data_IF_704995053525
#
_entry.id   IF_704995053525
#
_cell.length_a   1.000
_cell.length_b   1.000
_cell.length_c   1.000
_cell.angle_alpha   90.00
_cell.angle_beta   90.00
_cell.angle_gamma   90.00
#
_symmetry.space_group_name_H-M   'P 1'
#
loop_
_entity.id
_entity.type
_entity.pdbx_description
1 polymer ?
#
# COMPACT_ATOMS: atom_id res chain seq x y z
N UNK A 1 -9.99 8.55 2.92
CA UNK A 1 -9.84 7.08 2.77
C UNK A 1 -8.62 6.22 2.11
N UNK A 2 -7.95 6.53 1.18
CA UNK A 2 -6.99 5.86 1.20
C UNK A 2 -5.85 5.59 1.84
N UNK A 3 -5.44 7.09 2.66
CA UNK A 3 -4.61 7.42 3.11
C UNK A 3 -4.39 6.83 4.41
N UNK A 4 -5.76 7.06 5.44
CA UNK A 4 -6.43 6.30 6.80
C UNK A 4 -5.94 5.32 6.96
N UNK A 5 -7.14 4.51 5.64
CA UNK A 5 -6.33 2.46 5.30
C UNK A 5 -5.09 2.62 5.24
N UNK A 6 -4.22 2.83 4.63
CA UNK A 6 -2.66 2.38 3.93
C UNK A 6 -1.94 2.63 5.59
N UNK A 7 -2.31 3.85 6.57
CA UNK A 7 -1.65 3.81 7.84
C UNK A 7 -1.75 3.17 8.67
N UNK A 8 -3.41 2.64 8.77
CA UNK A 8 -3.82 1.29 10.02
C UNK A 8 -2.73 -0.03 9.29
N UNK A 9 -3.37 -0.29 8.10
CA UNK A 9 -2.64 -1.58 7.54
C UNK A 9 -1.16 -1.24 7.79
N UNK A 10 -0.28 -0.53 7.35
CA UNK A 10 1.12 -0.50 7.96
C UNK A 10 1.08 -0.98 9.20
N UNK A 11 0.68 -0.03 10.36
CA UNK A 11 0.65 -0.35 12.15
C UNK A 11 0.11 -1.47 12.41
N UNK A 12 -0.87 -2.35 11.36
CA UNK A 12 -0.91 -3.64 11.59
C UNK A 12 0.08 -4.61 11.27
N UNK A 13 0.88 -3.89 10.08
CA UNK A 13 1.94 -4.86 9.73
C UNK A 13 3.50 -4.94 10.76
N UNK A 14 3.21 -3.58 11.53
CA UNK A 14 4.34 -3.43 11.92
C UNK A 14 4.26 -4.12 13.57
N UNK A 15 2.64 -4.35 13.57
CA UNK A 15 2.90 -4.60 15.44
C UNK A 15 2.99 -5.87 14.96
N UNK A 16 2.09 -7.12 13.56
CA UNK A 16 2.98 -8.41 13.12
C UNK A 16 4.35 -8.97 13.28
N UNK A 17 4.64 -8.23 12.99
CA UNK A 17 6.33 -8.50 12.93
C UNK A 17 6.66 -9.26 14.29
N UNK A 18 6.49 -8.10 15.25
CA UNK A 18 6.72 -9.39 16.46
C UNK A 18 5.98 -10.40 17.29
N UNK A 19 5.09 -11.37 16.09
CA UNK A 19 4.77 -12.40 16.11
C UNK A 19 5.42 -13.10 14.86
N UNK A 20 6.06 -12.53 13.94
CA UNK A 20 7.24 -13.33 13.00
C UNK A 20 8.63 -12.22 13.36
N UNK A 21 9.73 -12.45 14.26
CA UNK A 21 10.60 -11.61 14.45
C UNK A 21 11.80 -12.35 13.27
N UNK A 22 11.68 -13.43 12.80
CA UNK A 22 12.68 -13.85 11.62
C UNK A 22 12.32 -13.46 10.22
N UNK A 23 11.07 -12.72 10.53
CA UNK A 23 10.73 -12.79 8.75
C UNK A 23 10.80 -11.54 8.66
N UNK A 24 12.17 -11.32 7.22
CA UNK A 24 12.77 -10.42 7.13
C UNK A 24 11.37 -9.76 5.59
N UNK A 25 11.24 -10.38 5.03
CA UNK A 25 9.63 -10.12 4.50
C UNK A 25 8.64 -8.93 5.40
N UNK A 26 8.19 -9.93 5.86
CA UNK A 26 7.32 -9.16 6.89
C UNK A 26 7.82 -7.79 7.41
N UNK A 27 9.18 -7.61 7.73
CA UNK A 27 9.76 -6.18 8.35
C UNK A 27 10.02 -5.36 7.47
N UNK A 28 9.93 -5.52 6.04
CA UNK A 28 10.23 -5.06 4.67
C UNK A 28 8.72 -4.19 4.35
N UNK A 29 7.80 -5.04 4.34
CA UNK A 29 6.47 -5.02 4.34
C UNK A 29 5.99 -3.62 5.24
N UNK A 30 6.69 -4.05 5.87
CA UNK A 30 5.91 -3.06 6.94
C UNK A 30 6.62 -1.77 7.51
N UNK A 31 7.73 -1.86 6.75
CA UNK A 31 8.51 -0.64 7.04
C UNK A 31 8.65 -0.01 5.55
N UNK A 32 10.07 -0.65 4.62
CA UNK A 32 9.51 -0.01 3.08
C UNK A 32 8.49 0.14 2.39
N UNK A 33 7.38 -1.09 2.38
CA UNK A 33 6.35 -1.04 1.07
C UNK A 33 5.19 -0.14 1.64
N UNK A 34 4.98 -0.56 3.71
CA UNK A 34 3.99 0.60 3.23
C UNK A 34 4.44 1.87 3.74
N UNK A 35 5.82 2.41 4.25
CA UNK A 35 5.37 3.35 4.23
C UNK A 35 5.71 4.44 2.94
N UNK A 36 6.16 3.49 1.81
CA UNK A 36 6.00 3.98 0.13
C UNK A 36 4.39 3.63 -0.23
N UNK A 37 3.76 2.91 0.24
CA UNK A 37 2.42 2.99 -0.24
C UNK A 37 1.64 4.05 0.66
N UNK A 38 1.69 4.49 1.99
CA UNK A 38 1.18 5.72 2.28
C UNK A 38 1.62 7.17 1.80
N UNK A 39 3.01 6.94 1.50
CA UNK A 39 3.60 8.21 1.00
C UNK A 39 2.72 8.35 -0.21
N UNK A 40 2.90 7.87 -0.94
CA UNK A 40 2.35 7.52 -2.80
C UNK A 40 0.88 8.17 -2.36
N UNK A 41 0.11 7.69 -1.90
CA UNK A 41 -1.15 7.83 -1.60
C UNK A 41 -1.65 9.46 -0.89
N UNK A 42 -0.21 10.01 -0.12
CA UNK A 42 -0.42 11.23 0.60
C UNK A 42 0.10 12.21 -0.85
N UNK A 43 1.16 11.63 -1.32
CA UNK A 43 1.88 12.87 -2.51
C UNK A 43 0.44 12.65 -3.45
N UNK A 44 -0.41 11.18 -4.18
CA UNK A 44 -0.83 11.86 -4.66
C UNK A 44 -2.60 12.20 -4.40
N UNK A 45 -3.08 12.69 -3.36
CA UNK A 45 -4.15 13.30 -2.37
C UNK A 45 -3.81 14.74 -3.23
N UNK A 46 -2.07 15.24 -2.50
CA UNK A 46 -1.95 16.74 -1.98
C UNK A 46 -1.73 17.24 -3.84
N UNK A 47 -1.46 16.40 -5.02
CA UNK A 47 -1.38 16.55 -6.39
C UNK A 47 -2.40 16.99 -7.42
N UNK A 48 -3.58 16.15 -6.46
CA UNK A 48 -4.96 16.17 -6.83
C UNK A 48 -5.19 17.15 -8.29
N UNK A 49 -5.32 18.42 -7.20
CA UNK A 49 -5.31 19.78 -8.10
C UNK A 49 -4.31 20.69 -8.85
N UNK A 50 -3.37 19.74 -8.68
CA UNK A 50 -2.02 20.75 -9.20
C UNK A 50 -1.79 19.63 -10.35
N UNK A 51 -1.55 18.63 -10.16
CA UNK A 51 -1.16 18.13 -11.74
C UNK A 51 -1.84 16.34 -11.21
N UNK A 52 -2.86 16.57 -12.09
CA UNK A 52 -3.78 15.24 -11.86
C UNK A 52 -2.76 13.91 -12.73
N UNK A 53 -1.85 14.10 -13.63
CA UNK A 53 -1.08 13.06 -14.13
C UNK A 53 0.05 12.29 -13.24
N UNK A 54 0.35 13.18 -12.59
CA UNK A 54 1.37 12.89 -11.34
C UNK A 54 0.06 12.11 -10.59
N UNK A 55 -0.83 12.88 -9.81
CA UNK A 55 -1.40 12.38 -9.05
C UNK A 55 -2.07 11.10 -9.43
N UNK A 56 -2.35 10.98 -10.14
CA UNK A 56 -2.92 9.28 -10.97
C UNK A 56 -1.49 8.62 -10.53
N UNK A 57 -0.52 8.78 -11.53
CA UNK A 57 0.54 8.25 -11.32
C UNK A 57 1.11 7.50 -9.71
N UNK A 58 1.12 8.22 -8.36
CA UNK A 58 1.27 8.04 -7.59
C UNK A 58 0.34 7.08 -6.81
N UNK A 59 -0.66 7.35 -7.33
CA UNK A 59 -1.94 6.50 -6.67
C UNK A 59 -1.78 4.83 -7.58
N UNK A 60 -1.54 4.95 -8.85
CA UNK A 60 -0.80 3.76 -9.37
C UNK A 60 -0.01 2.98 -8.15
N UNK A 61 1.28 3.56 -7.95
CA UNK A 61 2.30 2.90 -7.43
C UNK A 61 2.08 3.05 -6.15
N UNK A 62 0.89 3.51 -5.39
CA UNK A 62 0.65 3.31 -4.05
C UNK A 62 0.19 1.66 -4.31
N UNK A 63 -0.50 1.17 -5.18
CA UNK A 63 -0.87 -0.30 -5.28
C UNK A 63 0.28 -1.07 -6.06
N UNK A 64 1.27 -0.54 -6.32
CA UNK A 64 2.14 -1.65 -6.67
C UNK A 64 2.99 -2.01 -5.14
N UNK A 65 3.02 -1.61 -4.45
CA UNK A 65 3.79 -1.48 -2.77
C UNK A 65 3.40 -2.55 -2.22
N UNK A 66 1.59 -3.14 -2.15
CA UNK A 66 1.41 -4.51 -1.38
C UNK A 66 1.56 -5.48 -2.43
N UNK A 67 1.83 -5.30 -3.80
CA UNK A 67 2.06 -6.49 -4.63
C UNK A 67 3.38 -7.03 -4.32
N UNK A 68 4.26 -5.83 -3.83
CA UNK A 68 5.68 -6.32 -3.82
C UNK A 68 5.67 -6.98 -2.31
N UNK A 69 4.44 -6.44 -1.29
CA UNK A 69 4.79 -7.57 0.11
C UNK A 69 4.64 -8.33 -0.41
N UNK A 70 3.66 -8.92 -1.02
CA UNK A 70 2.80 -10.27 -1.01
C UNK A 70 3.79 -11.14 -1.76
N UNK A 71 4.98 -10.55 -2.84
CA UNK A 71 5.99 -11.12 -3.58
C UNK A 71 6.99 -11.81 -2.58
N UNK A 72 7.27 -11.08 -1.77
CA UNK A 72 8.17 -11.10 -0.84
C UNK A 72 7.97 -12.01 0.32
N UNK A 73 6.52 -11.89 0.90
CA UNK A 73 6.09 -13.02 1.80
C UNK A 73 6.38 -14.15 1.07
N UNK A 74 6.12 -14.16 -0.11
CA UNK A 74 5.44 -15.90 -1.06
C UNK A 74 6.92 -16.10 -1.16
N UNK A 75 8.22 -15.08 -1.43
CA UNK A 75 9.31 -16.13 -1.35
C UNK A 75 10.23 -16.35 0.15
N UNK A 76 8.99 -15.56 1.24
CA UNK A 76 10.02 -16.62 2.55
C UNK A 76 9.47 -17.42 3.07
N UNK A 77 8.09 -17.66 2.80
CA UNK A 77 7.16 -19.02 3.35
C UNK A 77 7.51 -18.94 4.92
N UNK A 78 7.73 -18.17 5.39
CA UNK A 78 7.53 -17.81 7.02
C UNK A 78 6.39 -17.65 7.66
N UNK A 79 5.62 -16.73 7.03
CA UNK A 79 4.52 -16.03 7.21
C UNK A 79 2.79 -16.46 6.85
N UNK A 80 2.39 -17.32 7.62
CA UNK A 80 1.01 -17.79 7.85
C UNK A 80 -0.26 -16.90 8.36
N UNK A 81 -0.19 -16.23 7.84
CA UNK A 81 -1.12 -14.92 8.25
C UNK A 81 -2.22 -14.32 6.89
N UNK A 82 -3.10 -15.09 6.41
CA UNK A 82 -4.01 -14.46 5.63
C UNK A 82 -4.87 -13.04 5.72
N UNK A 83 -4.75 -12.26 6.35
CA UNK A 83 -4.98 -11.35 6.99
C UNK A 83 -3.95 -9.90 6.46
N UNK A 84 -3.03 -10.77 5.65
CA UNK A 84 -2.13 -9.43 4.86
C UNK A 84 -2.62 -9.56 3.90
N UNK A 85 -2.78 -10.46 2.83
CA UNK A 85 -3.10 -10.64 1.68
C UNK A 85 -4.48 -10.18 1.56
N UNK A 86 -5.23 -9.94 2.32
CA UNK A 86 -6.77 -8.98 2.32
C UNK A 86 -6.33 -8.23 2.37
N UNK A 87 -5.29 -7.39 3.29
CA UNK A 87 -5.12 -5.88 3.66
C UNK A 87 -3.93 -5.50 2.27
N UNK A 88 -3.72 -6.44 1.73
CA UNK A 88 -2.37 -5.90 0.29
C UNK A 88 -4.05 -5.91 -0.73
N UNK A 89 -4.53 -6.86 -0.89
CA UNK A 89 -5.86 -6.44 -1.92
C UNK A 89 -6.93 -5.23 -1.55
N UNK A 90 -6.90 -5.16 -0.33
CA UNK A 90 -8.06 -3.39 -0.43
C UNK A 90 -6.52 -2.86 -0.65
N UNK A 91 -5.47 -2.41 -0.79
CA UNK A 91 -4.95 -1.48 -1.00
C UNK A 91 -4.95 -1.26 -2.59
N UNK A 92 -5.00 -2.48 -3.28
CA UNK A 92 -4.53 -2.66 -3.99
C UNK A 92 -5.82 -1.86 -4.98
N UNK A 93 -7.03 -2.61 -4.21
CA UNK A 93 -8.36 -2.09 -4.83
C UNK A 93 -8.47 -0.26 -4.58
N UNK A 94 -8.21 0.11 -3.21
CA UNK A 94 -8.09 1.36 -2.94
C UNK A 94 -7.49 2.37 -4.10
N UNK A 95 -6.02 2.11 -4.54
CA UNK A 95 -5.24 2.30 -5.32
C UNK A 95 -5.83 2.51 -6.78
N UNK A 96 -6.78 1.42 -7.18
CA UNK A 96 -7.25 0.91 -8.41
C UNK A 96 -8.44 2.17 -8.87
N UNK A 97 -9.60 2.27 -7.62
CA UNK A 97 -10.20 3.21 -7.49
C UNK A 97 -9.63 4.36 -7.62
N UNK A 98 -8.55 4.94 -6.91
CA UNK A 98 -8.22 6.16 -7.02
C UNK A 98 -7.87 6.55 -8.20
N UNK A 99 -7.36 6.02 -8.69
CA UNK A 99 -6.54 6.37 -10.48
C UNK A 99 -7.85 6.10 -11.27
N UNK A 100 -9.10 5.52 -11.55
CA UNK A 100 -10.36 5.83 -11.97
C UNK A 100 -11.20 7.04 -11.62
N UNK A 101 -10.91 7.66 -10.49
CA UNK A 101 -11.82 8.65 -10.00
C UNK A 101 -11.21 10.01 -10.38
N UNK A 102 -9.42 10.06 -10.28
CA UNK A 102 -8.89 11.03 -10.83
C UNK A 102 -8.64 11.22 -12.23
N UNK A 103 -9.09 10.30 -12.76
CA UNK A 103 -9.72 10.26 -14.24
C UNK A 103 -10.44 10.36 -14.54
N UNK A 104 -11.97 10.75 -13.90
CA UNK A 104 -12.24 11.65 -13.86
C UNK A 104 -13.24 12.80 -13.49
N UNK A 105 -12.57 13.59 -12.71
CA UNK A 105 -12.39 14.47 -12.61
C UNK A 105 -12.76 15.42 -13.21
N UNK A 106 -13.42 16.36 -13.08
CA UNK A 106 -14.20 17.83 -14.44
C UNK A 106 -13.18 18.28 -14.28
N UNK A 107 -12.71 18.48 -15.33
CA UNK A 107 -11.78 20.11 -15.73
C UNK A 107 -11.99 21.29 -15.30
#
# INVERSE_FOLDING_TARGET
MAVEKSTKAQNYLKNLVNKYPSSKALKECSTYSYDACVSNFKVSLAELDEDRESASYDAFVAGDEPNRCDSLLAGEKKVNDSSISSLNDEMKFLSHVAVLVIARLPQ
#
